data_IF_343785806475
#
_entry.id   IF_343785806475
#
_cell.length_a   1.000
_cell.length_b   1.000
_cell.length_c   1.000
_cell.angle_alpha   90.00
_cell.angle_beta   90.00
_cell.angle_gamma   90.00
#
_symmetry.space_group_name_H-M   'P 1'
#
loop_
_entity.id
_entity.type
_entity.pdbx_description
1 polymer ?
#
# COMPACT_ATOMS: atom_id res chain seq x y z
N UNK A 1 27.40 -4.09 1.23
CA UNK A 1 26.56 -3.78 1.02
C UNK A 1 25.24 -3.52 1.70
N UNK A 2 24.73 -2.55 1.81
CA UNK A 2 23.68 -2.05 2.28
C UNK A 2 22.45 -2.96 1.98
N UNK A 3 21.85 -3.73 2.41
CA UNK A 3 20.83 -4.23 2.27
C UNK A 3 19.79 -3.83 3.07
N UNK A 4 19.73 -2.81 3.72
CA UNK A 4 19.05 -2.55 4.44
C UNK A 4 18.39 -1.30 3.80
N UNK A 5 16.61 -1.92 3.98
CA UNK A 5 15.65 -0.82 3.29
C UNK A 5 15.31 0.55 4.41
N UNK A 6 15.82 2.00 3.59
CA UNK A 6 15.75 2.76 4.73
C UNK A 6 14.12 3.25 4.61
N UNK A 7 13.67 2.73 3.64
CA UNK A 7 12.36 3.47 3.09
C UNK A 7 10.89 2.39 4.02
N UNK A 8 10.96 2.39 5.14
CA UNK A 8 9.62 1.70 5.89
C UNK A 8 8.62 2.39 5.54
N UNK A 9 7.53 1.74 5.36
CA UNK A 9 5.92 2.26 5.67
C UNK A 9 5.83 3.28 6.87
N UNK A 10 4.87 3.91 6.73
CA UNK A 10 5.02 4.54 8.35
C UNK A 10 3.32 5.16 8.51
N UNK A 11 3.37 4.92 7.42
CA UNK A 11 1.59 5.50 7.48
C UNK A 11 0.79 5.06 6.50
N UNK A 12 -0.58 4.69 6.14
CA UNK A 12 -1.50 4.25 5.18
C UNK A 12 -2.62 4.84 5.45
N UNK A 13 -3.15 4.73 3.91
CA UNK A 13 -4.39 5.14 4.13
C UNK A 13 -5.20 4.50 2.27
N UNK A 14 -6.70 3.80 2.83
CA UNK A 14 -6.87 2.78 1.79
C UNK A 14 -7.85 4.17 1.07
N UNK A 15 -7.56 4.00 -0.51
CA UNK A 15 -8.46 5.17 -1.10
C UNK A 15 -9.13 4.42 -1.99
N UNK A 16 -10.12 4.99 -2.79
CA UNK A 16 -10.95 4.34 -3.83
C UNK A 16 -10.00 4.37 -4.89
N UNK A 17 -11.04 2.81 -5.60
CA UNK A 17 -10.04 2.15 -6.60
C UNK A 17 -8.95 1.50 -6.30
N UNK A 18 -8.86 0.85 -5.01
CA UNK A 18 -8.26 0.04 -4.64
C UNK A 18 -6.74 0.46 -4.86
N UNK A 19 -6.17 1.90 -4.36
CA UNK A 19 -4.96 2.36 -4.27
C UNK A 19 -5.32 2.66 -2.50
N UNK A 20 -3.62 2.59 -2.55
CA UNK A 20 -3.18 2.89 -1.34
C UNK A 20 -2.06 4.17 -1.23
N UNK A 21 -2.48 5.21 -0.15
CA UNK A 21 -1.22 6.10 0.05
C UNK A 21 -0.37 5.55 1.20
N UNK A 22 0.18 5.78 0.84
CA UNK A 22 1.51 5.20 2.06
C UNK A 22 2.73 6.53 1.90
N UNK A 23 3.15 6.76 3.46
CA UNK A 23 3.50 7.50 3.97
C UNK A 23 5.19 7.04 4.11
N UNK A 24 6.15 7.19 3.83
CA UNK A 24 7.97 6.15 4.49
C UNK A 24 8.41 7.22 5.10
N UNK A 25 9.03 6.63 6.21
CA UNK A 25 10.33 6.74 7.11
C UNK A 25 10.70 8.48 6.73
N UNK A 26 11.63 7.95 5.17
CA UNK A 26 12.07 9.29 4.82
C UNK A 26 11.09 10.27 4.51
N UNK A 27 10.03 10.12 4.81
CA UNK A 27 9.24 11.37 4.62
C UNK A 27 8.40 11.16 3.17
N UNK A 28 8.70 10.34 1.42
CA UNK A 28 8.07 10.46 0.80
C UNK A 28 6.89 9.81 1.18
N UNK A 29 6.10 10.41 0.12
CA UNK A 29 4.37 9.71 0.27
C UNK A 29 4.43 9.60 -1.38
N UNK A 30 3.56 8.11 -1.16
CA UNK A 30 3.54 7.56 -2.55
C UNK A 30 2.18 6.57 -2.70
N UNK A 31 1.75 6.50 -4.06
CA UNK A 31 0.53 5.88 -4.17
C UNK A 31 0.99 4.76 -4.68
N UNK A 32 0.57 3.64 -4.15
CA UNK A 32 -0.05 1.99 -4.96
C UNK A 32 -0.78 1.53 -5.25
N UNK A 33 -0.88 1.02 -6.41
CA UNK A 33 -2.00 0.73 -6.99
C UNK A 33 -2.39 -0.62 -6.67
N UNK A 34 -3.39 -1.25 -5.97
CA UNK A 34 -3.19 -2.76 -5.60
C UNK A 34 -4.05 -3.88 -7.10
N UNK A 35 -4.25 -3.26 -7.85
CA UNK A 35 -4.90 -3.54 -9.12
C UNK A 35 -4.63 -4.64 -9.45
N UNK A 36 -3.60 -4.72 -9.58
CA UNK A 36 -2.44 -5.99 -10.38
C UNK A 36 -2.50 -6.92 -9.49
N UNK A 37 -2.46 -6.72 -8.22
CA UNK A 37 -1.89 -7.91 -6.83
C UNK A 37 -3.54 -8.63 -6.52
N UNK A 38 -4.47 -7.92 -7.10
CA UNK A 38 -5.96 -8.50 -6.91
C UNK A 38 -5.90 -9.56 -7.23
N UNK A 39 -5.70 -9.64 -8.59
CA UNK A 39 -5.80 -10.72 -9.30
C UNK A 39 -5.27 -12.03 -9.10
N UNK A 40 -4.08 -11.55 -7.76
CA UNK A 40 -3.48 -13.07 -7.49
C UNK A 40 -4.59 -13.92 -6.56
N UNK A 41 -4.61 -15.03 -6.39
CA UNK A 41 -5.46 -15.99 -5.21
C UNK A 41 -5.06 -15.59 -3.69
N UNK A 42 -3.52 -15.57 -3.45
CA UNK A 42 -3.13 -15.33 -2.17
C UNK A 42 -4.04 -13.55 -1.99
N UNK A 43 -4.62 -12.52 -2.66
CA UNK A 43 -4.59 -11.18 -2.25
C UNK A 43 -6.88 -11.45 -2.29
N UNK A 44 -7.38 -12.36 -2.79
CA UNK A 44 -8.77 -12.76 -3.67
C UNK A 44 -9.72 -12.14 -2.36
N UNK A 45 -9.28 -12.41 -0.39
CA UNK A 45 -10.01 -11.27 0.15
C UNK A 45 -10.29 -9.95 0.07
N UNK A 46 -8.86 -9.21 -0.69
CA UNK A 46 -9.25 -7.90 -0.52
C UNK A 46 -9.66 -7.28 -1.61
N UNK A 47 -10.49 -7.77 -2.67
CA UNK A 47 -11.28 -7.31 -3.78
C UNK A 47 -12.59 -7.14 -3.00
N UNK A 48 -12.96 -7.54 -1.57
CA UNK A 48 -13.55 -6.54 -0.68
C UNK A 48 -13.38 -5.65 -0.36
N UNK A 49 -14.43 -4.33 -0.83
CA UNK A 49 -13.32 -3.45 -0.46
C UNK A 49 -13.89 -3.01 1.56
N UNK A 50 -14.95 -3.68 1.84
CA UNK A 50 -14.82 -3.63 3.53
C UNK A 50 -13.57 -4.46 4.04
N UNK A 51 -12.78 -5.55 3.67
CA UNK A 51 -11.71 -6.32 4.46
C UNK A 51 -10.38 -5.35 3.60
N UNK A 52 -10.48 -4.75 2.34
CA UNK A 52 -9.20 -3.74 1.66
C UNK A 52 -9.33 -2.50 2.71
N UNK A 53 -10.09 -2.06 3.50
CA UNK A 53 -10.45 -0.97 4.05
C UNK A 53 -9.38 -0.84 5.68
N UNK A 54 -9.25 -2.30 5.75
CA UNK A 54 -8.25 -2.82 6.93
C UNK A 54 -7.21 -2.60 7.10
N UNK A 55 -6.38 -2.27 6.15
CA UNK A 55 -5.07 -2.25 6.20
C UNK A 55 -4.78 -1.72 6.90
N UNK A 56 -2.81 -1.96 7.63
CA UNK A 56 -1.98 -0.96 8.84
C UNK A 56 -1.00 -1.26 8.04
N UNK A 57 -0.38 -0.46 8.80
CA UNK A 57 1.68 -0.75 9.24
C UNK A 57 1.48 -1.98 10.24
N UNK A 58 2.22 -3.13 9.74
CA UNK A 58 2.41 -3.63 10.76
C UNK A 58 3.90 -3.94 10.88
N UNK A 59 4.65 -3.48 11.78
CA UNK A 59 6.07 -3.54 11.22
C UNK A 59 6.58 -2.74 10.60
N UNK A 60 7.43 -3.21 9.90
CA UNK A 60 8.01 -2.96 8.59
C UNK A 60 7.16 -3.32 7.48
N UNK A 61 6.15 -3.70 7.26
CA UNK A 61 5.31 -4.13 6.12
C UNK A 61 3.65 -3.52 6.12
N UNK A 62 3.04 -3.69 5.35
CA UNK A 62 1.58 -3.28 4.99
C UNK A 62 0.73 -4.68 5.38
N UNK A 63 -0.05 -5.10 6.38
CA UNK A 63 -0.96 -5.75 6.63
C UNK A 63 -2.64 -5.62 7.03
N UNK A 64 -3.40 -7.00 6.51
CA UNK A 64 -4.29 -6.69 6.55
C UNK A 64 -5.33 -7.52 7.14
N UNK A 65 -6.18 -7.16 8.13
CA UNK A 65 -6.97 -8.15 8.78
C UNK A 65 -7.16 -9.45 9.19
N UNK A 66 -7.29 -9.51 7.57
CA UNK A 66 -7.47 -11.18 6.87
C UNK A 66 -6.31 -11.74 6.57
N UNK A 67 -4.98 -11.12 7.14
CA UNK A 67 -4.09 -11.89 7.19
C UNK A 67 -2.65 -11.63 5.78
N UNK A 68 -3.31 -10.99 5.08
CA UNK A 68 -2.01 -10.92 3.52
C UNK A 68 -1.45 -9.69 4.53
N UNK A 69 -0.39 -9.18 3.44
CA UNK A 69 0.77 -8.66 4.14
C UNK A 69 1.42 -8.51 2.20
N UNK A 70 2.66 -7.35 2.45
CA UNK A 70 2.94 -7.08 0.99
C UNK A 70 4.11 -6.18 1.58
N UNK A 71 5.11 -6.98 1.21
CA UNK A 71 6.65 -6.32 1.52
C UNK A 71 7.17 -4.82 1.03
N UNK A 72 8.14 -4.36 2.01
CA UNK A 72 8.17 -2.85 2.02
C UNK A 72 8.87 -2.69 0.71
N UNK A 73 9.53 -3.65 0.07
CA UNK A 73 10.40 -3.23 -0.88
C UNK A 73 9.55 -2.96 -1.91
N UNK A 74 8.30 -4.11 -1.84
CA UNK A 74 7.37 -4.54 -3.05
C UNK A 74 6.53 -2.77 -4.00
N UNK A 75 6.39 -2.49 -2.40
CA UNK A 75 5.69 -1.33 -2.18
C UNK A 75 6.22 0.27 -2.27
N UNK A 76 7.50 0.14 -1.85
CA UNK A 76 8.29 1.34 -2.40
C UNK A 76 8.70 1.66 -3.68
N UNK A 77 9.11 0.48 -4.26
CA UNK A 77 9.35 0.63 -5.37
C UNK A 77 8.80 0.11 -7.21
N UNK A 78 7.36 -0.12 -6.49
CA UNK A 78 6.23 0.19 -7.56
C UNK A 78 5.39 1.02 -7.60
N UNK A 79 5.61 1.92 -6.50
CA UNK A 79 4.49 3.01 -5.94
C UNK A 79 4.64 3.85 -7.13
N UNK A 80 4.03 5.29 -6.92
CA UNK A 80 4.51 6.39 -7.99
C UNK A 80 4.20 7.56 -6.52
N UNK A 81 5.25 8.47 -6.63
CA UNK A 81 5.41 9.84 -6.08
C UNK A 81 3.87 10.38 -6.01
N UNK A 82 3.77 10.70 -4.73
CA UNK A 82 2.07 11.53 -4.76
C UNK A 82 2.39 13.00 -5.89
N UNK A 83 3.49 13.40 -5.96
CA UNK A 83 3.39 14.63 -6.22
C UNK A 83 3.30 14.06 -8.15
N UNK A 84 4.02 13.20 -8.42
CA UNK A 84 3.42 13.03 -9.92
C UNK A 84 2.27 12.05 -10.27
N UNK A 85 1.36 11.37 -9.43
CA UNK A 85 -0.15 11.09 -9.85
C UNK A 85 -0.76 12.19 -9.96
N UNK A 86 -1.10 11.53 -11.67
CA UNK A 86 -2.23 12.98 -12.39
C UNK A 86 -3.59 12.60 -11.72
N UNK A 87 -4.18 11.79 -11.39
CA UNK A 87 -5.38 11.34 -10.88
C UNK A 87 -5.89 11.53 -9.57
N UNK A 88 -7.32 11.90 -9.57
CA UNK A 88 -8.24 11.78 -7.98
C UNK A 88 -7.54 11.01 -7.12
N UNK A 89 -7.64 11.57 -6.27
CA UNK A 89 -7.42 10.44 -4.92
C UNK A 89 -8.50 10.85 -4.05
N UNK A 90 -9.33 9.65 -3.96
CA UNK A 90 -10.37 10.12 -2.88
C UNK A 90 -10.45 8.86 -1.72
N UNK A 91 -10.76 9.21 -0.49
CA UNK A 91 -10.18 8.13 0.73
C UNK A 91 -11.60 7.22 0.48
N UNK A 92 -11.21 5.75 0.96
CA UNK A 92 -12.66 4.82 0.68
C UNK A 92 -13.62 4.99 1.82
N UNK A 93 -14.12 4.91 1.68
CA UNK A 93 -15.47 5.30 2.77
C UNK A 93 -15.66 3.62 3.49
#
# INVERSE_FOLDING_TARGET
MKNKIEELPIEVKPLEGYLLYIKFKNNEEKIYDMKEMLKFDYYKNLRNKENFKKVKVYGITLKWSTGEDIAPEKIYFNSIPLNDYKFEIKEMN
#
